data_IF_633661855128
#
_entry.id   IF_633661855128
#
_cell.length_a   1.000
_cell.length_b   1.000
_cell.length_c   1.000
_cell.angle_alpha   90.00
_cell.angle_beta   90.00
_cell.angle_gamma   90.00
#
_symmetry.space_group_name_H-M   'P 1'
#
loop_
_entity.id
_entity.type
_entity.pdbx_description
1 polymer ?
#
# COMPACT_ATOMS: atom_id res chain seq x y z
N UNK A 1 -7.91 -25.54 -75.78
CA UNK A 1 -8.34 -24.30 -75.66
C UNK A 1 -9.07 -24.10 -74.56
N UNK A 2 -7.94 -22.89 -73.34
CA UNK A 2 -7.41 -22.31 -72.98
C UNK A 2 -6.90 -22.14 -71.50
N UNK A 3 -5.60 -21.83 -70.93
CA UNK A 3 -4.80 -20.83 -70.28
C UNK A 3 -5.70 -19.89 -69.56
N UNK A 4 -5.33 -19.34 -67.90
CA UNK A 4 -3.82 -19.36 -67.57
C UNK A 4 -4.67 -18.72 -65.83
N UNK A 5 -3.46 -19.09 -65.51
CA UNK A 5 -3.26 -18.26 -63.60
C UNK A 5 -4.03 -17.55 -63.22
N UNK A 6 -4.48 -17.11 -61.88
CA UNK A 6 -3.62 -16.03 -60.72
C UNK A 6 -4.52 -15.50 -60.17
N UNK A 7 -4.33 -15.73 -58.58
CA UNK A 7 -3.71 -14.52 -57.90
C UNK A 7 -5.56 -14.53 -56.50
N UNK A 8 -4.42 -13.90 -55.44
CA UNK A 8 -5.16 -13.24 -54.80
C UNK A 8 -5.38 -13.81 -52.78
N UNK A 9 -4.38 -12.90 -51.92
CA UNK A 9 -4.48 -13.49 -50.28
C UNK A 9 -5.86 -12.60 -50.02
N UNK A 10 -6.63 -12.86 -49.03
CA UNK A 10 -6.85 -12.33 -47.57
C UNK A 10 -8.11 -13.03 -46.89
N UNK A 11 -7.83 -13.19 -45.64
CA UNK A 11 -8.24 -12.98 -44.43
C UNK A 11 -10.05 -12.49 -44.44
N UNK A 12 -10.33 -13.39 -43.74
CA UNK A 12 -11.73 -12.87 -42.61
C UNK A 12 -12.52 -14.12 -42.36
N UNK A 13 -13.69 -15.13 -41.57
CA UNK A 13 -13.33 -14.31 -40.20
C UNK A 13 -14.65 -14.35 -39.20
N UNK A 14 -13.94 -14.99 -37.96
CA UNK A 14 -15.26 -15.26 -37.15
C UNK A 14 -15.42 -17.29 -36.72
N UNK A 15 -15.41 -17.58 -35.10
CA UNK A 15 -15.91 -18.81 -35.45
C UNK A 15 -15.60 -19.22 -33.62
N UNK A 16 -16.01 -18.44 -32.25
CA UNK A 16 -16.80 -18.80 -31.43
C UNK A 16 -15.39 -19.81 -29.81
N UNK A 17 -16.23 -19.24 -28.81
CA UNK A 17 -15.89 -20.15 -27.68
C UNK A 17 -14.70 -20.57 -26.89
N UNK A 18 -14.42 -20.24 -25.81
CA UNK A 18 -14.61 -19.97 -24.64
C UNK A 18 -14.01 -18.69 -23.69
N UNK A 19 -14.37 -18.35 -23.13
CA UNK A 19 -13.58 -17.70 -21.67
C UNK A 19 -13.82 -18.46 -20.39
N UNK A 20 -11.98 -18.89 -20.34
CA UNK A 20 -11.80 -19.68 -19.11
C UNK A 20 -11.45 -18.48 -17.79
N UNK A 21 -12.48 -18.36 -16.92
CA UNK A 21 -12.17 -17.70 -16.20
C UNK A 21 -10.87 -18.12 -15.35
N UNK A 22 -9.76 -17.26 -14.81
CA UNK A 22 -8.71 -18.00 -14.66
C UNK A 22 -8.91 -16.47 -13.67
N UNK A 23 -9.07 -15.94 -12.51
CA UNK A 23 -8.66 -14.85 -11.53
C UNK A 23 -7.17 -14.96 -11.01
N UNK A 24 -6.30 -14.65 -11.92
CA UNK A 24 -4.87 -14.23 -12.12
C UNK A 24 -4.93 -13.39 -11.32
N UNK A 25 -5.27 -13.16 -9.45
CA UNK A 25 -4.56 -12.27 -8.64
C UNK A 25 -3.63 -11.56 -8.87
N UNK A 26 -3.20 -10.20 -9.51
CA UNK A 26 -2.04 -9.70 -9.96
C UNK A 26 -1.41 -9.58 -8.42
N UNK A 27 -0.48 -10.87 -8.20
CA UNK A 27 0.55 -11.07 -6.91
C UNK A 27 1.55 -9.33 -7.25
N UNK A 28 0.84 -8.36 -6.51
CA UNK A 28 1.45 -6.99 -6.69
C UNK A 28 2.43 -7.62 -6.48
N UNK A 29 4.04 -7.83 -6.92
CA UNK A 29 5.20 -7.88 -6.52
C UNK A 29 5.59 -7.02 -5.83
N UNK A 30 5.64 -7.04 -4.75
CA UNK A 30 6.35 -5.89 -3.63
C UNK A 30 7.60 -5.89 -3.86
N UNK A 31 8.61 -4.48 -4.00
CA UNK A 31 9.83 -5.29 -3.99
C UNK A 31 10.87 -6.12 -2.78
N UNK A 32 11.62 -6.67 -3.24
CA UNK A 32 11.97 -7.38 -2.03
C UNK A 32 12.58 -6.15 -0.87
N UNK A 33 12.54 -4.85 -1.17
CA UNK A 33 13.19 -3.98 -0.19
C UNK A 33 12.91 -2.98 0.03
N UNK A 34 10.99 -3.11 -0.15
CA UNK A 34 10.25 -1.60 0.00
C UNK A 34 10.43 -1.50 1.87
N UNK A 35 11.06 -0.38 1.43
CA UNK A 35 10.58 0.27 3.13
C UNK A 35 9.39 0.64 2.93
N UNK A 36 8.38 0.57 4.30
CA UNK A 36 7.23 1.07 4.32
C UNK A 36 7.64 1.73 4.95
N UNK A 37 7.09 3.29 4.75
CA UNK A 37 7.38 4.81 5.88
C UNK A 37 6.16 5.43 6.06
N UNK A 38 5.71 5.41 7.32
CA UNK A 38 4.32 5.53 7.70
C UNK A 38 4.66 7.08 8.86
N UNK A 39 4.04 7.98 8.43
CA UNK A 39 3.35 9.20 9.85
C UNK A 39 1.93 9.56 9.92
N UNK A 40 1.87 9.46 11.19
CA UNK A 40 0.63 8.86 11.76
C UNK A 40 -0.52 10.75 12.26
N UNK A 41 -1.44 10.75 11.72
CA UNK A 41 -1.93 12.31 12.03
C UNK A 41 -2.75 12.05 13.08
N UNK A 42 -3.13 12.53 14.58
CA UNK A 42 -3.78 12.40 15.27
C UNK A 42 -4.67 13.65 15.80
N UNK A 43 -5.91 13.12 15.40
CA UNK A 43 -7.01 14.44 15.90
C UNK A 43 -7.94 13.99 17.22
N UNK A 44 -8.78 14.90 17.49
CA UNK A 44 -9.39 14.82 18.66
C UNK A 44 -11.06 14.55 17.97
N UNK A 45 -12.09 14.55 18.72
CA UNK A 45 -13.34 13.86 18.03
C UNK A 45 -13.91 14.93 17.04
N UNK A 46 -13.29 15.91 17.09
CA UNK A 46 -13.99 17.40 16.54
C UNK A 46 -13.05 17.09 14.87
N UNK A 47 -12.47 16.73 14.67
CA UNK A 47 -11.14 16.35 13.30
C UNK A 47 -9.95 17.47 13.97
N UNK A 48 -9.46 18.55 14.98
CA UNK A 48 -8.48 19.49 15.32
C UNK A 48 -7.63 18.33 14.99
N UNK A 49 -6.38 18.88 15.28
CA UNK A 49 -4.88 18.59 15.54
C UNK A 49 -5.08 18.63 16.90
N UNK A 50 -4.00 16.97 17.47
CA UNK A 50 -3.36 17.03 18.46
C UNK A 50 -1.96 17.01 18.65
N UNK A 51 -1.48 18.79 18.65
CA UNK A 51 -0.79 19.13 18.70
C UNK A 51 0.37 19.03 20.22
N UNK A 52 1.39 19.29 20.07
CA UNK A 52 2.53 19.09 21.25
C UNK A 52 2.14 17.78 22.48
N UNK A 53 1.36 16.92 21.72
CA UNK A 53 0.78 15.56 22.76
C UNK A 53 1.69 14.43 22.50
N UNK A 54 2.24 14.03 23.99
CA UNK A 54 3.02 13.00 24.16
C UNK A 54 2.77 11.72 23.34
N UNK A 55 3.48 10.84 22.69
CA UNK A 55 2.89 9.65 22.47
C UNK A 55 4.00 8.57 22.54
N UNK A 56 3.40 7.27 22.35
CA UNK A 56 4.72 5.96 22.21
C UNK A 56 3.99 5.13 20.99
N UNK A 57 4.92 4.85 20.03
CA UNK A 57 4.48 3.75 18.90
C UNK A 57 5.12 2.56 19.38
N UNK A 58 4.60 1.26 19.39
CA UNK A 58 5.15 -0.18 19.32
C UNK A 58 5.31 -0.46 17.98
N UNK A 59 6.45 -0.52 17.61
CA UNK A 59 7.34 -1.14 15.97
C UNK A 59 6.68 -3.09 16.63
N UNK A 60 6.81 -3.77 14.83
CA UNK A 60 6.59 -4.34 15.03
C UNK A 60 7.80 -5.38 15.54
N UNK A 61 9.34 -5.11 16.03
CA UNK A 61 10.15 -5.76 16.59
C UNK A 61 9.72 -5.64 18.13
N UNK A 62 8.72 -5.05 18.68
CA UNK A 62 7.94 -4.88 19.94
C UNK A 62 8.56 -4.07 20.59
N UNK A 63 9.54 -3.30 20.08
CA UNK A 63 10.23 -1.66 20.92
C UNK A 63 9.41 -0.89 20.58
N UNK A 64 9.30 0.48 21.80
CA UNK A 64 8.42 1.27 22.18
C UNK A 64 9.48 2.68 21.36
N UNK A 65 8.28 3.26 20.55
CA UNK A 65 9.58 4.73 20.12
C UNK A 65 8.70 5.92 21.11
N UNK A 66 9.03 6.60 21.40
CA UNK A 66 9.04 7.78 22.62
C UNK A 66 8.33 8.95 21.62
N UNK A 67 7.47 9.91 21.13
CA UNK A 67 7.54 11.52 21.07
C UNK A 67 6.59 11.88 21.28
N UNK A 68 6.78 13.43 20.51
CA UNK A 68 5.41 14.68 20.70
C UNK A 68 5.09 15.07 19.05
N UNK A 69 3.82 15.28 19.31
CA UNK A 69 3.55 15.91 17.34
C UNK A 69 3.36 17.02 17.53
N UNK A 70 3.73 17.47 16.35
CA UNK A 70 3.91 18.76 15.76
C UNK A 70 2.56 19.51 15.43
N UNK A 71 3.36 20.88 14.94
CA UNK A 71 1.56 21.64 14.93
C UNK A 71 0.58 21.18 14.02
N UNK A 72 0.99 20.36 13.37
CA UNK A 72 -0.60 19.77 12.53
C UNK A 72 -0.83 18.29 13.17
N UNK A 73 -0.20 17.87 14.50
CA UNK A 73 -0.72 16.43 15.37
C UNK A 73 0.28 15.45 14.46
N UNK A 74 1.31 15.50 13.58
CA UNK A 74 2.25 14.75 13.30
C UNK A 74 2.96 13.77 14.00
N UNK A 75 2.98 12.62 13.90
CA UNK A 75 3.95 11.49 14.58
C UNK A 75 5.65 12.16 13.90
N UNK A 76 6.49 11.50 14.51
CA UNK A 76 7.70 11.29 13.84
C UNK A 76 7.68 9.90 12.37
N UNK A 77 8.48 10.01 11.68
CA UNK A 77 8.19 8.86 10.31
C UNK A 77 8.57 7.76 10.88
N UNK A 78 8.00 6.54 10.66
CA UNK A 78 8.60 5.43 11.01
C UNK A 78 8.72 4.62 10.02
N UNK A 79 9.53 3.56 9.83
CA UNK A 79 9.81 2.62 8.77
C UNK A 79 9.77 1.23 9.36
N UNK A 80 9.16 0.26 8.54
CA UNK A 80 8.83 -0.62 8.66
C UNK A 80 9.46 -1.78 7.11
N UNK A 81 10.20 -3.21 7.38
CA UNK A 81 10.36 -3.81 6.67
C UNK A 81 9.78 -4.39 5.53
N UNK A 82 8.13 -3.99 5.62
CA UNK A 82 6.97 -4.71 5.11
C UNK A 82 5.69 -4.60 5.87
N UNK A 83 4.99 -4.38 5.00
CA UNK A 83 3.19 -3.74 5.25
C UNK A 83 2.57 -4.85 7.40
N UNK A 84 3.15 -3.61 7.99
CA UNK A 84 2.79 -4.53 9.41
C UNK A 84 2.23 -3.53 10.62
N UNK A 85 1.99 -3.56 11.38
CA UNK A 85 0.98 -3.36 12.14
C UNK A 85 1.36 -2.73 13.24
N UNK A 86 1.47 -1.04 13.51
CA UNK A 86 1.92 -0.34 14.39
C UNK A 86 1.06 0.09 15.39
N UNK A 87 1.14 -0.10 16.66
CA UNK A 87 0.56 0.33 17.54
C UNK A 87 0.73 2.21 18.16
N UNK A 88 -0.19 2.87 18.25
CA UNK A 88 -0.11 4.28 18.97
C UNK A 88 -0.90 4.32 19.94
N UNK A 89 -0.11 4.64 21.42
CA UNK A 89 -0.61 5.12 22.88
C UNK A 89 -0.19 6.70 22.81
N UNK A 90 -1.10 7.44 23.31
CA UNK A 90 -1.56 8.69 23.50
C UNK A 90 -1.05 9.04 24.92
N UNK A 91 -0.50 9.96 25.61
CA UNK A 91 -0.14 10.06 26.98
C UNK A 91 0.49 9.02 27.66
N UNK A 92 0.97 7.80 27.09
CA UNK A 92 1.59 6.71 27.51
C UNK A 92 3.18 7.52 28.14
N UNK A 93 3.65 8.11 29.28
CA UNK A 93 4.53 8.15 29.80
C UNK A 93 4.85 7.39 31.23
N UNK A 94 6.21 6.34 30.50
CA UNK A 94 6.45 5.54 31.84
C UNK A 94 7.11 6.62 33.19
N UNK A 95 6.74 6.67 33.94
CA UNK A 95 7.41 7.04 35.24
C UNK A 95 8.10 6.03 35.70
N UNK A 96 9.86 6.63 35.88
CA UNK A 96 10.77 5.52 36.45
C UNK A 96 10.47 5.91 37.92
#
# INVERSE_FOLDING_TARGET
MAFDSGCHLNSAAEGSRSPSSDTGHAVESQPPNALFDEQIVLLDANGNALTDTYYSVRMPDGKLRHGTTDSQGRTARHQTSGAQDVAVFLGHRTEV
#
